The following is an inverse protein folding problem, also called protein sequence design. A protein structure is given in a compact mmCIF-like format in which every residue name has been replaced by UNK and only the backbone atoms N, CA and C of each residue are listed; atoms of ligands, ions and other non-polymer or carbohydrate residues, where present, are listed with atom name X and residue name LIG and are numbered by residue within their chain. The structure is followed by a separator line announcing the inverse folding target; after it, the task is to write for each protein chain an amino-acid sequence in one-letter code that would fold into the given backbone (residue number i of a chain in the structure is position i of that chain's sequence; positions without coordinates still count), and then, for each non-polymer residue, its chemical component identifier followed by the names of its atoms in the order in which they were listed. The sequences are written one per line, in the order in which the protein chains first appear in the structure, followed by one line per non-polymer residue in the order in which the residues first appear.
data_IF_434026569764
#
_entry.id   IF_434026569764
#
_cell.length_a   1.000
_cell.length_b   1.000
_cell.length_c   1.000
_cell.angle_alpha   90.00
_cell.angle_beta   90.00
_cell.angle_gamma   90.00
#
_symmetry.space_group_name_H-M   'P 1'
#
loop_
_entity.id
_entity.type
_entity.pdbx_description
1 polymer ?
#
# COMPACT_ATOMS: atom_id res chain seq x y z
N UNK A 1 -12.15 15.03 -15.93
CA UNK A 1 -12.20 15.47 -14.86
C UNK A 1 -13.42 14.61 -13.78
N UNK A 2 -12.73 14.23 -12.50
CA UNK A 2 -13.36 13.57 -11.79
C UNK A 2 -14.91 14.05 -11.25
N UNK A 3 -16.02 13.70 -10.93
CA UNK A 3 -17.31 14.90 -10.86
C UNK A 3 -16.96 14.92 -8.99
N UNK A 4 -18.08 16.18 -8.72
CA UNK A 4 -17.67 16.50 -7.29
C UNK A 4 -18.13 15.69 -6.33
N UNK A 5 -19.39 14.57 -6.46
CA UNK A 5 -19.49 13.69 -5.76
C UNK A 5 -18.60 12.72 -5.99
N UNK A 6 -17.77 12.33 -6.73
CA UNK A 6 -16.80 11.00 -6.59
C UNK A 6 -15.60 11.87 -5.81
N UNK A 7 -15.20 12.91 -5.20
CA UNK A 7 -14.26 13.54 -4.77
C UNK A 7 -14.48 13.46 -3.34
N UNK A 8 -16.06 14.24 -2.94
CA UNK A 8 -16.26 13.62 -1.65
C UNK A 8 -16.02 12.44 -1.42
N UNK A 9 -17.05 11.37 -2.47
CA UNK A 9 -16.43 10.23 -1.59
C UNK A 9 -15.13 9.32 -1.12
N UNK A 10 -14.23 9.94 -2.10
CA UNK A 10 -12.87 9.92 -1.54
C UNK A 10 -12.30 10.54 -0.26
N UNK A 11 -12.33 11.79 -0.16
CA UNK A 11 -11.91 12.66 0.40
C UNK A 11 -12.90 11.47 2.29
N UNK A 12 -13.92 11.66 2.17
CA UNK A 12 -14.65 10.62 3.43
C UNK A 12 -13.92 9.13 3.63
N UNK A 13 -13.55 8.98 2.22
CA UNK A 13 -12.82 7.28 2.54
C UNK A 13 -10.99 7.54 3.00
N UNK A 14 -10.24 8.52 3.26
CA UNK A 14 -9.42 8.43 3.54
C UNK A 14 -8.29 8.55 2.80
N UNK A 15 -8.72 8.46 1.36
CA UNK A 15 -8.08 8.35 -0.12
C UNK A 15 -7.40 9.64 -0.95
N UNK A 16 -6.23 10.13 0.08
CA UNK A 16 -6.03 11.08 -0.80
C UNK A 16 -4.93 10.82 -1.56
N UNK A 17 -5.39 10.03 -2.80
CA UNK A 17 -4.20 10.52 -3.91
C UNK A 17 -4.22 11.42 -4.76
N UNK A 18 -2.55 11.90 -4.54
CA UNK A 18 -2.16 13.16 -4.81
C UNK A 18 -2.28 14.12 -4.39
N UNK A 19 -0.89 14.44 -3.91
CA UNK A 19 -0.82 16.30 -3.09
C UNK A 19 -0.32 16.06 -4.39
N UNK A 20 -0.43 17.67 -4.85
CA UNK A 20 0.73 18.37 -6.30
C UNK A 20 1.65 18.72 -5.31
N UNK A 21 2.81 19.22 -4.74
CA UNK A 21 3.76 19.94 -4.61
C UNK A 21 3.92 21.33 -5.21
N UNK A 22 3.93 21.87 -4.75
CA UNK A 22 4.56 22.72 -5.03
C UNK A 22 3.48 24.52 -4.92
N UNK A 23 3.59 25.28 -3.90
CA UNK A 23 4.21 26.20 -3.65
C UNK A 23 4.11 27.70 -4.18
N UNK A 24 3.41 28.06 -3.35
CA UNK A 24 3.46 29.66 -3.09
C UNK A 24 2.73 30.33 -1.59
N UNK A 25 4.07 31.11 -1.02
CA UNK A 25 4.00 31.67 0.46
C UNK A 25 3.08 33.11 -0.33
N UNK A 26 1.81 33.36 0.38
CA UNK A 26 0.63 34.29 0.55
C UNK A 26 0.35 34.31 2.14
N UNK A 27 1.46 35.40 2.45
CA UNK A 27 1.14 35.92 3.79
C UNK A 27 -0.44 36.68 3.32
N UNK A 28 -1.11 37.06 4.70
CA UNK A 28 -2.22 37.73 5.11
C UNK A 28 -2.61 37.70 6.56
N UNK A 29 -2.11 38.99 7.06
CA UNK A 29 -2.78 39.02 8.60
C UNK A 29 -3.17 40.32 8.74
N UNK A 30 -4.48 40.07 9.19
CA UNK A 30 -5.51 41.15 9.68
C UNK A 30 -6.92 39.87 10.63
N UNK A 31 -7.35 40.71 11.57
CA UNK A 31 -7.45 42.17 12.44
C UNK A 31 -8.06 41.83 13.83
N UNK A 32 -7.32 42.07 14.70
CA UNK A 32 -8.05 43.12 15.42
C UNK A 32 -9.42 42.25 17.07
N UNK A 33 -8.94 42.58 17.85
CA UNK A 33 -10.01 43.20 18.90
C UNK A 33 -8.98 43.23 20.32
N UNK A 34 -9.07 44.54 21.10
CA UNK A 34 -8.61 44.90 22.10
C UNK A 34 -10.26 45.33 23.17
N UNK A 35 -9.68 44.93 24.48
CA UNK A 35 -10.24 45.94 25.71
C UNK A 35 -9.70 44.71 26.95
N UNK A 36 -9.80 45.41 28.09
CA UNK A 36 -9.89 45.95 29.08
C UNK A 36 -9.04 46.26 30.30
N UNK A 37 -8.24 47.14 30.52
CA UNK A 37 -7.84 47.80 32.11
C UNK A 37 -7.17 46.73 33.54
N UNK A 38 -6.18 47.21 33.98
CA UNK A 38 -6.34 48.26 35.19
C UNK A 38 -4.95 48.77 35.13
N UNK A 39 -4.66 49.96 35.85
CA UNK A 39 -3.89 50.80 36.59
C UNK A 39 -2.27 51.02 36.73
N UNK A 40 -2.16 52.22 36.50
CA UNK A 40 -1.61 53.38 37.49
C UNK A 40 -0.45 52.46 38.42
N UNK A 41 1.13 53.44 37.84
CA UNK A 41 1.66 54.20 38.20
C UNK A 41 2.82 55.09 37.57
N UNK A 42 2.63 55.86 38.06
CA UNK A 42 4.09 57.15 37.56
C UNK A 42 5.37 57.37 37.77
N UNK A 43 6.82 57.31 37.17
CA UNK A 43 7.14 58.82 37.44
C UNK A 43 9.03 58.12 36.79
N UNK A 44 8.92 59.37 35.57
CA UNK A 44 9.75 60.13 35.15
C UNK A 44 11.06 59.65 34.53
N UNK A 45 11.94 60.22 33.60
CA UNK A 45 13.03 60.84 32.99
C UNK A 45 14.14 59.87 33.18
N UNK A 46 15.03 59.27 32.13
CA UNK A 46 15.60 60.08 31.49
C UNK A 46 16.09 58.93 30.09
N UNK A 47 16.42 59.37 28.91
CA UNK A 47 17.15 59.51 27.69
C UNK A 47 17.45 57.90 27.02
N UNK A 48 16.70 57.79 25.74
CA UNK A 48 16.46 57.23 24.82
C UNK A 48 18.05 55.98 24.50
N UNK A 49 17.92 55.37 23.28
CA UNK A 49 17.91 53.40 23.62
C UNK A 49 19.87 53.34 22.92
N UNK A 50 20.36 52.50 23.70
CA UNK A 50 20.78 51.43 23.40
C UNK A 50 20.64 50.01 21.81
N UNK A 51 21.61 49.88 21.90
CA UNK A 51 21.81 48.49 21.30
C UNK A 51 22.91 48.51 20.12
N UNK A 52 24.41 47.97 19.84
CA UNK A 52 24.98 46.78 19.12
C UNK A 52 24.50 46.46 17.45
N UNK A 53 25.67 46.74 17.05
CA UNK A 53 26.88 45.66 16.49
C UNK A 53 26.62 44.62 16.42
N UNK A 54 27.06 44.76 14.74
CA UNK A 54 27.33 43.21 14.01
C UNK A 54 26.46 42.38 13.64
N UNK A 55 25.93 42.24 12.77
CA UNK A 55 25.53 41.00 11.39
C UNK A 55 25.82 41.23 10.42
N UNK A 56 27.03 40.73 9.83
CA UNK A 56 27.82 40.70 9.05
C UNK A 56 28.43 39.25 8.56
N UNK A 57 28.33 38.77 7.38
CA UNK A 57 28.38 37.70 7.35
C UNK A 57 27.89 36.29 7.42
N UNK A 58 26.45 35.88 6.66
CA UNK A 58 25.86 35.02 6.06
C UNK A 58 24.56 34.71 5.03
N UNK A 59 25.51 35.05 3.39
CA UNK A 59 24.41 35.29 3.02
C UNK A 59 24.71 34.84 1.49
N UNK A 60 25.53 33.78 1.35
CA UNK A 60 26.35 33.28 -0.07
C UNK A 60 26.70 32.35 0.18
N UNK A 61 26.35 31.07 1.17
CA UNK A 61 26.31 29.53 0.71
C UNK A 61 24.83 28.49 0.55
N UNK A 62 23.72 29.52 -0.10
CA UNK A 62 22.79 28.88 0.03
C UNK A 62 22.16 28.57 -1.53
N UNK A 63 22.59 28.86 -2.59
CA UNK A 63 22.69 28.81 -3.85
C UNK A 63 23.16 27.76 -4.95
N UNK A 64 24.31 26.58 -3.69
CA UNK A 64 25.01 26.09 -4.51
C UNK A 64 24.77 24.50 -4.42
N UNK A 65 23.67 24.37 -3.96
CA UNK A 65 22.86 22.77 -3.79
C UNK A 65 21.82 22.19 -4.67
N UNK A 66 21.20 23.11 -5.20
CA UNK A 66 19.99 22.75 -6.64
C UNK A 66 20.59 21.85 -7.40
N UNK A 67 21.64 21.36 -7.57
CA UNK A 67 22.16 20.82 -8.76
C UNK A 67 22.05 19.44 -8.78
N UNK A 68 22.03 18.59 -7.90
CA UNK A 68 22.03 17.00 -7.86
C UNK A 68 20.93 15.96 -7.77
N UNK A 69 19.32 16.98 -7.62
CA UNK A 69 18.47 15.85 -7.51
C UNK A 69 17.48 15.47 -8.96
N UNK A 70 18.79 15.24 -10.01
CA UNK A 70 18.29 14.61 -11.22
C UNK A 70 18.74 13.04 -11.16
N UNK A 71 18.62 12.14 -10.10
CA UNK A 71 18.52 10.83 -9.83
C UNK A 71 18.23 10.09 -8.67
N UNK A 72 16.78 9.84 -8.78
CA UNK A 72 16.06 8.56 -7.87
C UNK A 72 15.06 8.26 -8.34
N UNK A 73 14.40 7.40 -9.59
CA UNK A 73 13.73 7.17 -10.26
C UNK A 73 13.64 5.74 -10.15
N UNK A 74 14.92 5.00 -9.77
CA UNK A 74 14.88 3.62 -9.66
C UNK A 74 14.43 3.40 -8.19
N UNK A 75 15.05 4.20 -7.42
CA UNK A 75 15.00 3.57 -5.76
C UNK A 75 13.02 3.98 -5.29
N UNK A 76 12.70 5.02 -6.05
CA UNK A 76 11.34 5.65 -5.85
C UNK A 76 10.55 4.50 -6.25
N UNK A 77 10.65 3.99 -7.30
CA UNK A 77 9.47 3.04 -7.96
C UNK A 77 9.34 1.56 -7.49
N UNK A 78 10.69 1.20 -7.33
CA UNK A 78 11.31 0.03 -6.27
C UNK A 78 11.01 -0.08 -5.13
N UNK A 79 11.04 1.19 -4.08
CA UNK A 79 10.11 1.62 -2.88
C UNK A 79 8.60 1.36 -3.02
N UNK A 80 7.98 1.74 -4.06
CA UNK A 80 6.58 2.00 -3.85
C UNK A 80 6.28 0.37 -4.43
N UNK A 81 7.35 -0.42 -5.24
CA UNK A 81 6.34 -1.85 -5.23
C UNK A 81 6.27 -2.93 -4.08
N UNK A 82 7.65 -2.55 -3.38
CA UNK A 82 7.92 -2.89 -2.23
C UNK A 82 6.63 -2.88 -1.59
N UNK A 83 6.17 -1.41 -1.23
CA UNK A 83 4.63 -1.67 -0.42
C UNK A 83 3.80 -1.32 -0.88
N UNK A 84 3.48 -1.66 -2.47
CA UNK A 84 2.48 -2.19 -2.98
C UNK A 84 2.33 -3.42 -2.82
N UNK A 85 3.39 -4.87 -2.55
CA UNK A 85 3.86 -5.89 -1.78
C UNK A 85 3.45 -6.14 -0.67
N UNK A 86 3.75 -5.71 0.18
CA UNK A 86 3.53 -5.64 1.53
C UNK A 86 1.59 -5.11 2.00
N UNK A 87 1.76 -4.08 1.13
CA UNK A 87 -0.21 -3.81 0.97
C UNK A 87 -0.99 -5.18 1.10
N UNK A 88 -0.40 -5.50 -0.06
CA UNK A 88 -1.27 -6.98 -0.73
C UNK A 88 -1.36 -7.91 0.98
N UNK A 89 0.11 -8.14 1.16
CA UNK A 89 0.54 -9.56 2.36
C UNK A 89 -0.07 -9.37 3.34
N UNK A 90 -0.13 -7.69 3.80
CA UNK A 90 -1.07 -6.96 5.00
C UNK A 90 -2.33 -7.45 5.25
N UNK A 91 -2.56 -7.02 3.70
CA UNK A 91 -4.61 -7.26 3.69
C UNK A 91 -4.74 -8.66 3.74
N UNK A 92 -3.90 -10.18 3.11
CA UNK A 92 -4.25 -11.53 3.22
C UNK A 92 -4.06 -12.21 4.15
N UNK A 93 -3.26 -11.18 5.46
CA UNK A 93 -3.56 -11.26 6.63
C UNK A 93 -4.00 -11.19 7.57
N UNK A 94 -4.65 -10.10 7.12
CA UNK A 94 -5.74 -9.52 8.26
C UNK A 94 -7.58 -10.01 7.74
N UNK A 95 -7.61 -10.67 6.53
CA UNK A 95 -8.84 -11.25 6.19
C UNK A 95 -8.68 -13.26 6.52
N UNK A 96 -7.40 -12.94 7.19
CA UNK A 96 -7.09 -14.43 7.12
C UNK A 96 -7.09 -15.44 5.73
N UNK A 97 -7.88 -14.67 5.13
CA UNK A 97 -7.55 -15.29 4.06
C UNK A 97 -6.83 -16.48 3.41
N UNK A 98 -5.58 -16.64 3.35
CA UNK A 98 -5.04 -17.61 3.49
C UNK A 98 -5.44 -19.11 3.89
N UNK A 99 -6.12 -18.95 5.46
CA UNK A 99 -6.32 -20.35 6.47
C UNK A 99 -7.78 -20.44 5.38
N UNK A 100 -8.40 -19.33 4.99
CA UNK A 100 -9.86 -20.03 3.80
C UNK A 100 -8.99 -20.71 2.90
N UNK A 101 -8.34 -20.76 2.36
CA UNK A 101 -7.70 -20.97 1.22
C UNK A 101 -7.51 -22.21 1.04
N UNK A 102 -6.26 -22.48 2.13
CA UNK A 102 -5.88 -23.28 2.39
C UNK A 102 -6.78 -24.65 3.15
N UNK A 103 -7.95 -24.36 3.87
CA UNK A 103 -8.72 -25.33 4.50
C UNK A 103 -9.89 -25.90 3.09
N UNK A 104 -10.05 -24.91 2.01
CA UNK A 104 -11.22 -24.81 1.03
C UNK A 104 -9.83 -25.83 -0.04
N UNK A 105 -8.71 -25.51 -0.35
CA UNK A 105 -7.89 -26.61 -0.65
C UNK A 105 -7.89 -28.28 -0.78
N UNK A 106 -7.95 -29.15 0.29
CA UNK A 106 -8.25 -30.33 0.26
C UNK A 106 -10.24 -30.11 0.34
N UNK A 107 -10.49 -30.04 0.45
CA UNK A 107 -12.16 -29.68 0.22
C UNK A 107 -12.17 -29.76 -1.35
N UNK A 108 -11.98 -29.12 -2.17
CA UNK A 108 -11.92 -29.14 -3.54
C UNK A 108 -11.05 -30.46 -4.01
N UNK A 109 -9.81 -30.70 -2.93
CA UNK A 109 -9.26 -31.61 -4.14
C UNK A 109 -9.98 -33.24 -3.34
N UNK A 110 -10.42 -33.39 -2.61
CA UNK A 110 -11.49 -34.14 -2.59
C UNK A 110 -12.45 -34.27 -3.04
N UNK A 111 -13.39 -33.11 -3.69
CA UNK A 111 -14.35 -33.52 -4.66
C UNK A 111 -13.49 -33.61 -6.21
N UNK A 112 -12.96 -33.19 -6.40
CA UNK A 112 -12.15 -33.65 -7.72
C UNK A 112 -11.48 -34.93 -7.61
N UNK A 113 -10.70 -35.61 -6.70
CA UNK A 113 -10.32 -36.82 -6.76
C UNK A 113 -11.73 -37.96 -6.69
N UNK A 114 -12.68 -37.64 -5.82
CA UNK A 114 -14.01 -38.59 -5.84
C UNK A 114 -14.75 -38.58 -7.30
N UNK A 115 -14.44 -36.91 -7.86
CA UNK A 115 -15.78 -37.16 -9.46
C UNK A 115 -14.80 -37.34 -10.52
N UNK A 116 -13.17 -37.23 -9.90
CA UNK A 116 -12.40 -38.34 -11.26
C UNK A 116 -12.01 -39.66 -11.15
N UNK A 117 -12.20 -40.08 -9.97
CA UNK A 117 -12.61 -41.56 -10.02
C UNK A 117 -14.30 -42.79 -10.02
N UNK A 118 -15.30 -41.18 -9.98
CA UNK A 118 -16.25 -41.90 -10.47
C UNK A 118 -16.67 -42.25 -11.74
N UNK A 119 -15.77 -40.72 -12.68
CA UNK A 119 -16.13 -40.71 -14.45
C UNK A 119 -15.20 -42.03 -14.19
N UNK A 120 -13.93 -42.07 -14.26
CA UNK A 120 -13.01 -42.71 -14.51
C UNK A 120 -13.59 -44.57 -14.32
N UNK A 121 -14.74 -44.68 -13.63
CA UNK A 121 -14.86 -45.77 -12.86
C UNK A 121 -16.41 -46.58 -14.44
N UNK A 122 -17.35 -45.36 -15.24
CA UNK A 122 -18.07 -45.18 -15.86
C UNK A 122 -17.40 -45.42 -17.41
N UNK A 123 -16.13 -45.47 -17.23
CA UNK A 123 -15.22 -45.43 -18.51
C UNK A 123 -15.63 -47.08 -18.98
N UNK A 124 -15.76 -47.22 -20.51
CA UNK A 124 -16.12 -48.39 -21.27
C UNK A 124 -14.34 -49.47 -21.11
N UNK A 125 -14.33 -50.32 -21.32
CA UNK A 125 -12.87 -51.79 -21.56
C UNK A 125 -12.92 -51.58 -22.81
N UNK A 126 -11.16 -51.26 -23.13
CA UNK A 126 -10.41 -51.21 -22.35
C UNK A 126 -10.20 -49.88 -21.40
N UNK A 127 -10.23 -50.28 -20.39
CA UNK A 127 -10.65 -48.47 -19.05
C UNK A 127 -8.49 -48.41 -18.78
N UNK A 128 -8.26 -46.98 -18.88
CA UNK A 128 -6.91 -46.54 -19.21
C UNK A 128 -6.46 -46.74 -17.77
N UNK A 129 -5.31 -46.46 -17.50
CA UNK A 129 -4.88 -45.94 -16.20
C UNK A 129 -5.49 -44.96 -15.82
N UNK A 130 -5.37 -45.29 -14.30
CA UNK A 130 -5.92 -43.36 -14.03
C UNK A 130 -5.07 -42.61 -14.22
N UNK A 131 -3.83 -42.85 -13.78
CA UNK A 131 -2.70 -41.74 -14.24
C UNK A 131 -2.86 -41.66 -15.98
N UNK A 132 -3.22 -42.11 -16.57
CA UNK A 132 -3.60 -42.11 -18.64
C UNK A 132 -4.55 -41.94 -18.51
N UNK A 133 -5.78 -41.72 -17.92
CA UNK A 133 -7.42 -40.85 -17.78
C UNK A 133 -6.80 -39.62 -16.99
N UNK A 134 -5.51 -39.06 -16.23
CA UNK A 134 -5.18 -37.49 -15.79
C UNK A 134 -4.27 -37.10 -17.04
N UNK A 135 -3.68 -37.55 -17.63
CA UNK A 135 -2.75 -37.79 -18.82
C UNK A 135 -3.46 -36.65 -20.17
N UNK A 136 -4.78 -38.03 -20.17
CA UNK A 136 -5.76 -37.21 -20.89
C UNK A 136 -6.87 -36.26 -21.03
N UNK A 137 -6.84 -35.89 -19.61
CA UNK A 137 -7.26 -34.92 -18.92
C UNK A 137 -6.65 -33.85 -19.26
N UNK A 138 -5.57 -33.95 -19.62
CA UNK A 138 -3.90 -32.48 -19.24
C UNK A 138 -3.97 -31.93 -17.55
N UNK A 139 -4.69 -33.17 -16.94
CA UNK A 139 -4.71 -32.25 -15.24
C UNK A 139 -2.94 -32.94 -14.81
N UNK A 140 -2.59 -31.79 -14.02
CA UNK A 140 -1.41 -32.00 -13.41
C UNK A 140 -1.68 -33.00 -12.38
N UNK A 141 -0.73 -34.08 -12.25
CA UNK A 141 -0.98 -35.18 -11.46
C UNK A 141 -0.22 -34.72 -9.97
N UNK A 142 0.68 -33.91 -9.71
CA UNK A 142 1.08 -33.27 -8.21
C UNK A 142 -0.21 -31.98 -7.99
N UNK A 143 -0.52 -31.80 -9.05
CA UNK A 143 -2.15 -31.01 -8.28
C UNK A 143 -3.43 -31.86 -7.92
N UNK A 144 -3.17 -32.71 -8.22
CA UNK A 144 -4.55 -33.58 -7.57
C UNK A 144 -4.03 -34.89 -6.82
N UNK A 145 -2.32 -34.45 -6.04
CA UNK A 145 -1.86 -35.22 -5.00
C UNK A 145 -2.05 -37.08 -5.62
N UNK A 146 -1.57 -37.10 -7.05
CA UNK A 146 -1.96 -38.56 -7.58
C UNK A 146 -0.29 -39.27 -7.52
N UNK A 147 -0.13 -40.40 -6.93
CA UNK A 147 0.87 -41.39 -7.00
C UNK A 147 0.57 -42.72 -7.75
N UNK A 148 1.93 -41.98 -8.99
CA UNK A 148 1.44 -42.99 -10.15
C UNK A 148 1.73 -44.41 -9.73
N UNK A 149 2.53 -44.58 -8.86
CA UNK A 149 3.49 -45.84 -8.47
C UNK A 149 2.37 -46.66 -7.90
N UNK A 150 1.74 -46.27 -6.81
CA UNK A 150 1.02 -46.86 -5.54
C UNK A 150 -0.72 -46.87 -6.72
N UNK A 151 -0.78 -46.14 -7.85
CA UNK A 151 -1.87 -45.74 -8.47
C UNK A 151 -3.22 -45.65 -7.78
N UNK A 152 -2.87 -44.59 -6.76
CA UNK A 152 -3.67 -44.07 -5.54
C UNK A 152 -3.36 -42.35 -5.42
N UNK A 153 -4.24 -41.51 -4.70
CA UNK A 153 -4.09 -40.66 -4.23
C UNK A 153 -3.52 -40.59 -2.78
N UNK A 154 -2.34 -39.91 -2.73
CA UNK A 154 -1.97 -39.24 -1.07
C UNK A 154 -2.95 -38.37 -0.42
N UNK A 155 -3.11 -39.40 0.71
CA UNK A 155 -3.66 -38.94 1.94
C UNK A 155 -2.54 -37.73 2.82
#
# INVERSE_FOLDING_TARGET
MYSPALKEKLRKQGRTYYSHAKSDHGSHSVSASPKEVTDHHHCTSNDSPIIAAKASNSKRDITQNTENLTQPFGSVEQKRDILRRLRIVERYRKEEALLKVEHLIPKWLNVCQDVAQRVWNLLPEPRPSLAEFFRQLHVDLELIQFDEAEDCFRS
#
